data_IF_117683002628
#
_entry.id   IF_117683002628
#
_cell.length_a   1.000
_cell.length_b   1.000
_cell.length_c   1.000
_cell.angle_alpha   90.00
_cell.angle_beta   90.00
_cell.angle_gamma   90.00
#
_symmetry.space_group_name_H-M   'P 1'
#
loop_
_entity.id
_entity.type
_entity.pdbx_description
1 polymer ?
#
# COMPACT_ATOMS: atom_id res chain seq x y z
N UNK A 1 -9.63 42.55 -57.07
CA UNK A 1 -10.42 42.94 -55.94
C UNK A 1 -10.29 43.86 -55.79
N UNK A 2 -9.15 44.46 -55.13
CA UNK A 2 -9.21 46.16 -54.86
C UNK A 2 -8.98 47.45 -56.13
N UNK A 3 -8.92 46.73 -57.86
CA UNK A 3 -8.94 47.26 -58.80
C UNK A 3 -10.94 47.50 -59.45
N UNK A 4 -11.45 46.00 -58.68
CA UNK A 4 -13.10 46.44 -59.07
C UNK A 4 -14.11 47.60 -57.99
N UNK A 5 -13.65 47.48 -57.17
CA UNK A 5 -13.97 48.28 -55.81
C UNK A 5 -13.41 49.99 -56.13
N UNK A 6 -12.03 50.41 -56.93
CA UNK A 6 -11.60 51.20 -57.16
C UNK A 6 -12.80 51.78 -58.35
N UNK A 7 -12.91 51.18 -59.31
CA UNK A 7 -13.73 51.39 -60.89
C UNK A 7 -15.36 51.87 -60.64
N UNK A 8 -15.61 51.19 -59.40
CA UNK A 8 -17.51 51.43 -58.54
C UNK A 8 -17.19 52.62 -58.57
N UNK A 9 -15.93 53.26 -57.42
CA UNK A 9 -16.00 54.46 -56.98
C UNK A 9 -15.70 55.52 -57.35
N UNK A 10 -15.49 55.10 -58.56
CA UNK A 10 -15.06 56.22 -59.92
C UNK A 10 -16.35 56.76 -61.11
N UNK A 11 -16.66 55.31 -60.51
CA UNK A 11 -18.59 55.59 -61.20
C UNK A 11 -19.68 56.40 -60.71
N UNK A 12 -19.31 56.64 -59.52
CA UNK A 12 -20.09 56.84 -58.54
C UNK A 12 -21.24 56.22 -58.52
N UNK A 13 -21.12 54.98 -58.19
CA UNK A 13 -22.78 53.56 -58.13
C UNK A 13 -21.72 53.90 -56.45
N UNK A 14 -22.51 54.60 -55.65
CA UNK A 14 -22.39 54.52 -54.09
C UNK A 14 -23.00 53.41 -53.73
N UNK A 15 -23.95 52.89 -53.83
CA UNK A 15 -24.48 51.41 -53.47
C UNK A 15 -24.16 50.11 -53.72
N UNK A 16 -23.29 49.74 -55.16
CA UNK A 16 -22.67 48.86 -55.41
C UNK A 16 -21.37 49.02 -54.67
N UNK A 17 -20.78 49.71 -54.26
CA UNK A 17 -18.91 49.42 -53.36
C UNK A 17 -19.67 48.88 -52.20
N UNK A 18 -20.44 49.22 -51.37
CA UNK A 18 -20.80 48.42 -49.91
C UNK A 18 -21.38 47.12 -50.71
N UNK A 19 -22.21 47.01 -50.95
CA UNK A 19 -22.89 45.09 -51.70
C UNK A 19 -21.82 44.62 -52.41
N UNK A 20 -19.89 44.86 -52.60
CA UNK A 20 -19.58 44.24 -53.43
C UNK A 20 -18.36 44.14 -52.05
N UNK A 21 -18.14 44.90 -51.51
CA UNK A 21 -16.99 44.64 -50.27
C UNK A 21 -17.71 43.82 -49.26
N UNK A 22 -19.60 43.82 -48.71
CA UNK A 22 -19.76 43.06 -48.09
C UNK A 22 -19.60 41.22 -48.54
N UNK A 23 -20.10 40.93 -50.10
CA UNK A 23 -20.11 40.19 -50.42
C UNK A 23 -18.40 39.42 -50.45
N UNK A 24 -17.46 40.34 -50.66
CA UNK A 24 -16.17 40.11 -50.47
C UNK A 24 -15.51 39.63 -48.78
N UNK A 25 -16.33 40.50 -48.06
CA UNK A 25 -16.52 40.26 -46.62
C UNK A 25 -16.53 38.63 -46.04
N UNK A 26 -17.67 39.03 -47.04
CA UNK A 26 -18.61 37.45 -47.03
C UNK A 26 -18.19 36.10 -47.14
N UNK A 27 -17.35 36.36 -48.24
CA UNK A 27 -16.59 35.10 -49.01
C UNK A 27 -15.55 35.15 -48.66
N UNK A 28 -14.54 35.88 -48.00
CA UNK A 28 -13.16 36.31 -46.98
C UNK A 28 -14.05 35.24 -45.63
N UNK A 29 -14.98 35.69 -44.89
CA UNK A 29 -15.28 35.15 -43.78
C UNK A 29 -15.30 33.68 -43.60
N UNK A 30 -16.36 33.74 -44.47
CA UNK A 30 -16.75 32.30 -45.21
C UNK A 30 -15.32 31.31 -45.54
N UNK A 31 -14.49 31.77 -46.54
CA UNK A 31 -13.46 31.14 -46.07
C UNK A 31 -12.07 30.74 -45.23
N UNK A 32 -12.36 31.88 -44.54
CA UNK A 32 -11.42 31.73 -42.95
C UNK A 32 -12.59 30.66 -41.99
N UNK A 33 -13.43 30.63 -42.16
CA UNK A 33 -14.70 30.11 -41.36
C UNK A 33 -14.37 28.60 -41.79
N UNK A 34 -14.71 28.01 -43.46
CA UNK A 34 -13.82 26.86 -43.45
C UNK A 34 -12.64 25.88 -43.40
N UNK A 35 -11.57 26.91 -43.59
CA UNK A 35 -10.40 26.57 -43.10
C UNK A 35 -10.21 26.27 -41.46
N UNK A 36 -10.93 27.21 -40.65
CA UNK A 36 -10.76 27.39 -39.16
C UNK A 36 -11.75 25.64 -39.09
N UNK A 37 -12.80 25.65 -39.92
CA UNK A 37 -13.68 24.17 -39.03
C UNK A 37 -12.94 22.81 -39.74
N UNK A 38 -12.09 22.95 -41.24
CA UNK A 38 -10.94 22.20 -41.19
C UNK A 38 -10.07 21.95 -40.43
N UNK A 39 -9.71 22.47 -39.61
CA UNK A 39 -8.45 22.37 -38.37
C UNK A 39 -8.96 21.97 -37.58
N UNK A 40 -9.82 22.60 -36.93
CA UNK A 40 -11.03 22.36 -35.88
C UNK A 40 -11.46 20.38 -36.23
N UNK A 41 -11.78 20.09 -37.46
CA UNK A 41 -12.15 18.60 -37.71
C UNK A 41 -10.79 17.88 -38.07
N UNK A 42 -9.43 18.15 -38.28
CA UNK A 42 -8.62 17.73 -38.13
C UNK A 42 -7.70 17.79 -36.46
N UNK A 43 -8.09 18.67 -36.06
CA UNK A 43 -8.17 18.00 -34.73
C UNK A 43 -8.73 17.17 -33.55
N UNK A 44 -9.75 17.63 -34.35
CA UNK A 44 -10.82 16.00 -33.47
C UNK A 44 -10.57 15.04 -33.59
N UNK A 45 -10.41 14.82 -35.11
CA UNK A 45 -9.87 13.81 -35.87
C UNK A 45 -8.52 12.80 -35.30
N UNK A 46 -7.60 14.28 -35.16
CA UNK A 46 -6.84 13.87 -34.30
C UNK A 46 -6.58 13.04 -32.59
N UNK A 47 -7.50 14.11 -32.12
CA UNK A 47 -7.92 13.49 -30.92
C UNK A 47 -8.51 12.37 -30.77
N UNK A 48 -9.46 12.05 -31.42
CA UNK A 48 -9.91 10.56 -31.95
C UNK A 48 -9.08 9.30 -31.93
N UNK A 49 -8.19 9.69 -32.93
CA UNK A 49 -7.16 8.67 -33.07
C UNK A 49 -6.11 8.56 -32.27
N UNK A 50 -5.71 9.43 -31.17
CA UNK A 50 -4.75 9.12 -30.05
C UNK A 50 -5.65 9.02 -28.94
N UNK A 51 -6.74 9.16 -29.02
CA UNK A 51 -7.64 8.24 -27.66
C UNK A 51 -7.66 6.94 -28.14
N UNK A 52 -8.08 6.74 -29.51
CA UNK A 52 -8.41 4.96 -29.79
C UNK A 52 -7.30 4.04 -29.52
N UNK A 53 -5.96 4.93 -29.99
CA UNK A 53 -4.50 4.44 -29.63
C UNK A 53 -4.54 4.09 -27.89
N UNK A 54 -4.80 5.17 -28.00
CA UNK A 54 -4.49 5.26 -26.02
C UNK A 54 -5.58 4.19 -25.49
N UNK A 55 -6.68 3.99 -25.82
CA UNK A 55 -7.54 2.72 -25.31
C UNK A 55 -7.09 1.56 -25.82
N UNK A 56 -7.04 1.44 -27.22
CA UNK A 56 -6.30 -0.39 -27.53
C UNK A 56 -5.23 -0.35 -26.85
N UNK A 57 -3.73 0.53 -26.61
CA UNK A 57 -2.98 0.24 -25.85
C UNK A 57 -3.54 -0.42 -24.54
N UNK A 58 -4.33 0.92 -23.87
CA UNK A 58 -4.76 0.37 -22.11
C UNK A 58 -5.30 -1.14 -22.33
N UNK A 59 -6.19 -1.41 -23.02
CA UNK A 59 -6.65 -2.86 -23.23
C UNK A 59 -5.61 -4.08 -23.49
N UNK A 60 -4.65 -4.14 -24.47
CA UNK A 60 -3.67 -4.79 -24.62
C UNK A 60 -2.72 -4.68 -23.08
N UNK A 61 -2.20 -3.65 -22.70
CA UNK A 61 -2.11 -3.95 -20.88
C UNK A 61 -2.53 -4.55 -20.25
N UNK A 62 -4.23 -4.36 -19.94
CA UNK A 62 -5.27 -4.99 -18.88
C UNK A 62 -4.85 -6.19 -19.54
N UNK A 63 -4.94 -6.77 -20.94
CA UNK A 63 -4.89 -8.41 -20.93
C UNK A 63 -3.40 -8.85 -20.29
N UNK A 64 -2.37 -8.14 -20.64
CA UNK A 64 -1.27 -8.98 -20.20
C UNK A 64 -0.72 -8.60 -18.70
N UNK A 65 -1.83 -7.70 -17.95
CA UNK A 65 -1.61 -8.26 -16.75
C UNK A 65 -2.62 -8.99 -16.03
N UNK A 66 -3.78 -9.29 -16.81
CA UNK A 66 -4.76 -10.59 -16.59
C UNK A 66 -4.16 -12.04 -16.02
N UNK A 67 -2.84 -11.97 -17.85
CA UNK A 67 -1.78 -13.21 -17.77
C UNK A 67 -1.04 -13.55 -16.45
N UNK A 68 -0.26 -11.94 -16.27
CA UNK A 68 0.63 -12.00 -15.20
C UNK A 68 0.02 -12.60 -14.09
N UNK A 69 -1.14 -12.16 -13.50
CA UNK A 69 -1.91 -12.14 -12.19
C UNK A 69 -2.46 -13.51 -12.57
N UNK A 70 -2.53 -13.96 -13.39
CA UNK A 70 -2.90 -15.54 -13.06
C UNK A 70 -2.36 -16.73 -13.39
N UNK A 71 -0.73 -16.62 -13.62
CA UNK A 71 0.27 -17.47 -13.32
C UNK A 71 0.61 -16.94 -11.33
N UNK A 72 0.53 -15.74 -10.69
CA UNK A 72 1.05 -15.39 -9.88
C UNK A 72 0.01 -16.36 -9.06
N UNK A 73 -1.59 -15.94 -8.95
CA UNK A 73 -2.52 -16.81 -8.38
C UNK A 73 -2.00 -18.32 -8.50
N UNK A 74 -1.82 -19.04 -9.68
CA UNK A 74 -1.66 -20.70 -9.88
C UNK A 74 0.03 -21.04 -8.69
N UNK A 75 0.46 -20.12 -9.15
CA UNK A 75 1.70 -20.59 -8.04
C UNK A 75 1.78 -20.08 -6.21
N UNK A 76 0.99 -19.49 -5.94
CA UNK A 76 0.58 -19.20 -4.49
C UNK A 76 -0.59 -20.15 -4.26
N UNK A 77 -1.46 -20.86 -5.30
CA UNK A 77 -2.19 -21.85 -4.97
C UNK A 77 -1.25 -22.96 -5.20
N UNK A 78 -0.47 -23.20 -5.33
CA UNK A 78 0.28 -24.42 -4.97
C UNK A 78 1.17 -24.36 -3.77
N UNK A 79 1.95 -23.28 -3.53
CA UNK A 79 2.60 -22.45 -2.46
C UNK A 79 1.57 -23.21 -1.02
N UNK A 80 0.94 -22.62 -1.26
CA UNK A 80 0.02 -22.48 -0.45
C UNK A 80 -0.66 -24.14 0.14
N UNK A 81 -0.44 -24.99 -0.49
CA UNK A 81 -0.46 -26.43 -0.34
C UNK A 81 0.64 -27.29 0.00
N UNK A 82 2.12 -26.24 -0.31
CA UNK A 82 3.43 -27.33 0.23
C UNK A 82 3.72 -26.77 1.50
N UNK A 83 3.59 -28.02 2.22
CA UNK A 83 4.04 -28.01 3.58
C UNK A 83 5.25 -27.79 3.91
N UNK A 84 6.30 -27.45 3.19
CA UNK A 84 7.56 -27.83 3.34
C UNK A 84 8.69 -26.87 2.89
N UNK A 85 10.10 -26.22 3.56
CA UNK A 85 10.89 -25.74 2.27
C UNK A 85 11.55 -26.86 1.86
N UNK A 86 11.12 -27.09 0.43
CA UNK A 86 12.14 -28.17 -0.46
C UNK A 86 12.30 -27.05 -2.21
N UNK A 87 13.48 -27.70 -2.33
CA UNK A 87 14.01 -27.11 -3.98
C UNK A 87 13.05 -26.95 -4.56
N UNK A 88 12.06 -27.86 -4.80
CA UNK A 88 10.49 -27.40 -5.43
C UNK A 88 9.69 -26.13 -4.55
N UNK A 89 9.65 -25.54 -3.86
CA UNK A 89 8.96 -24.46 -3.47
C UNK A 89 9.70 -23.41 -3.66
N UNK A 90 11.55 -23.34 -3.70
CA UNK A 90 12.59 -22.28 -3.60
C UNK A 90 12.30 -22.08 -5.38
N UNK A 91 12.22 -23.20 -6.37
CA UNK A 91 11.84 -22.71 -7.87
C UNK A 91 10.50 -22.08 -8.07
N UNK A 92 9.61 -22.32 -7.52
CA UNK A 92 8.30 -21.63 -7.25
C UNK A 92 8.43 -20.00 -7.04
N UNK A 93 9.13 -20.39 -5.71
CA UNK A 93 9.18 -19.00 -5.17
C UNK A 93 10.18 -18.02 -6.63
N UNK A 94 11.38 -18.44 -6.78
CA UNK A 94 11.66 -17.89 -7.82
C UNK A 94 11.07 -17.41 -9.29
N UNK A 95 10.19 -18.37 -9.57
CA UNK A 95 9.04 -18.34 -10.93
C UNK A 95 8.11 -17.10 -10.61
N UNK A 96 7.80 -17.01 -9.08
CA UNK A 96 6.51 -16.01 -8.74
C UNK A 96 6.97 -14.77 -8.97
N UNK A 97 9.02 -14.54 -7.75
CA UNK A 97 9.62 -13.11 -8.23
C UNK A 97 9.70 -12.61 -8.99
N UNK A 98 9.61 -13.82 -10.56
CA UNK A 98 10.06 -12.87 -11.86
C UNK A 98 8.64 -12.59 -12.73
N UNK A 99 7.29 -12.83 -11.84
CA UNK A 99 5.99 -12.77 -12.61
C UNK A 99 5.96 -11.38 -11.50
N UNK A 100 6.09 -10.97 -10.60
CA UNK A 100 6.11 -9.79 -9.57
C UNK A 100 7.26 -8.88 -9.98
N UNK A 101 8.11 -8.95 -10.94
CA UNK A 101 9.10 -7.98 -11.62
C UNK A 101 8.23 -7.36 -12.82
N UNK A 102 7.82 -8.41 -13.41
CA UNK A 102 7.23 -8.04 -14.82
C UNK A 102 5.28 -7.25 -14.36
N UNK A 103 5.34 -7.62 -13.72
CA UNK A 103 3.48 -6.79 -13.24
C UNK A 103 4.23 -5.56 -12.58
N UNK A 104 5.34 -5.07 -11.74
CA UNK A 104 5.38 -4.11 -11.12
C UNK A 104 6.31 -3.23 -12.29
N UNK A 105 6.77 -4.01 -13.34
CA UNK A 105 7.17 -2.80 -14.69
C UNK A 105 6.23 -2.88 -15.36
N UNK A 106 4.70 -3.96 -15.50
CA UNK A 106 3.83 -3.31 -15.96
C UNK A 106 3.22 -1.93 -15.21
N UNK A 107 2.69 -2.06 -14.41
CA UNK A 107 2.26 -0.93 -13.08
C UNK A 107 3.07 0.40 -13.17
N UNK A 108 4.19 0.74 -13.48
CA UNK A 108 5.01 1.72 -13.82
C UNK A 108 4.83 2.47 -14.64
N UNK A 109 4.13 1.81 -16.20
CA UNK A 109 3.57 2.49 -17.49
C UNK A 109 2.76 3.60 -17.28
N UNK A 110 3.00 4.79 -17.56
CA UNK A 110 1.72 5.90 -17.39
C UNK A 110 0.59 5.63 -17.22
N UNK A 111 0.98 5.48 -18.79
CA UNK A 111 -0.75 4.72 -19.53
C UNK A 111 -1.51 3.63 -18.58
N UNK A 112 -0.99 3.07 -18.42
CA UNK A 112 -1.57 1.87 -16.90
C UNK A 112 -1.92 2.29 -15.97
N UNK A 113 -0.95 3.80 -15.38
CA UNK A 113 -1.52 4.29 -14.16
C UNK A 113 -2.79 5.06 -14.10
N UNK A 114 -3.17 5.38 -15.55
CA UNK A 114 -4.45 6.73 -16.04
C UNK A 114 -5.60 6.06 -16.00
N UNK A 115 -5.26 4.46 -17.04
CA UNK A 115 -6.53 3.41 -17.04
C UNK A 115 -6.69 2.77 -16.01
N UNK A 116 -6.46 2.46 -15.11
CA UNK A 116 -6.13 1.15 -13.88
C UNK A 116 -6.91 1.39 -12.56
N UNK A 117 -7.08 2.43 -12.51
CA UNK A 117 -8.56 2.38 -11.12
C UNK A 117 -9.48 1.51 -11.09
N UNK A 118 -9.69 0.41 -11.39
CA UNK A 118 -10.57 -0.57 -11.67
C UNK A 118 -10.14 -1.33 -10.80
N UNK A 119 -10.74 -1.10 -9.30
CA UNK A 119 -11.33 -2.52 -8.43
C UNK A 119 -10.15 -3.10 -7.90
N UNK A 120 -9.19 -3.03 -7.14
CA UNK A 120 -8.45 -3.65 -6.20
C UNK A 120 -9.01 -3.54 -5.19
N UNK A 121 -9.18 -4.87 -4.25
CA UNK A 121 -10.00 -4.69 -3.18
C UNK A 121 -9.40 -3.99 -2.26
N UNK A 122 -10.66 -3.23 -1.23
CA UNK A 122 -9.55 -2.34 -0.44
C UNK A 122 -9.17 -2.43 0.05
N UNK A 123 -9.03 -3.96 1.30
CA UNK A 123 -7.99 -4.18 1.90
C UNK A 123 -6.80 -4.90 1.31
N UNK A 124 -6.65 -5.33 0.48
CA UNK A 124 -5.59 -5.70 -0.39
C UNK A 124 -4.62 -4.44 -0.93
N UNK A 125 -5.31 -3.63 -1.33
CA UNK A 125 -4.93 -1.79 -1.20
C UNK A 125 -4.27 -1.55 -0.40
N UNK A 126 -4.81 -1.28 0.88
CA UNK A 126 -4.27 -1.24 2.68
C UNK A 126 -3.11 -1.63 2.49
N UNK A 127 -3.47 -2.99 2.46
CA UNK A 127 -2.26 -3.96 2.88
C UNK A 127 -1.20 -3.37 1.84
N UNK A 128 -1.03 -3.00 0.48
CA UNK A 128 -0.19 -2.72 -0.55
C UNK A 128 0.48 -1.05 0.09
N UNK A 129 -0.27 -0.12 0.42
CA UNK A 129 0.31 1.23 0.97
C UNK A 129 0.55 1.01 2.29
N UNK A 130 0.59 0.18 3.27
CA UNK A 130 1.02 0.08 4.44
C UNK A 130 2.65 -1.43 4.22
N UNK A 131 2.37 -1.80 3.24
CA UNK A 131 3.77 -2.37 3.01
C UNK A 131 5.11 -1.69 2.20
N UNK A 132 4.32 -0.65 0.72
CA UNK A 132 5.20 0.17 0.32
C UNK A 132 5.69 1.33 1.38
N UNK A 133 5.40 1.71 2.45
CA UNK A 133 5.32 2.89 3.52
C UNK A 133 6.63 1.89 4.09
N UNK A 134 6.49 0.80 4.42
CA UNK A 134 7.56 -0.01 5.65
C UNK A 134 9.05 -0.20 4.41
N UNK A 135 9.08 0.21 3.25
CA UNK A 135 9.79 -0.51 2.23
C UNK A 135 10.02 -1.49 1.69
N UNK A 136 8.73 -2.44 1.88
CA UNK A 136 8.18 -3.79 1.80
C UNK A 136 7.73 -4.21 0.13
N UNK A 137 8.13 -3.69 -0.49
CA UNK A 137 8.06 -3.33 -1.88
C UNK A 137 7.42 -5.16 -2.91
N UNK A 138 6.53 -5.72 -2.90
CA UNK A 138 5.65 -6.63 -3.33
C UNK A 138 4.58 -6.64 -4.21
N UNK A 139 4.61 -7.07 -5.39
CA UNK A 139 3.93 -7.02 -5.88
C UNK A 139 2.20 -8.23 -5.59
N UNK A 140 3.01 -9.77 -5.12
CA UNK A 140 2.32 -10.40 -4.25
C UNK A 140 1.94 -10.03 -2.84
N UNK A 141 0.78 -10.28 -2.64
CA UNK A 141 0.67 -10.44 -1.17
C UNK A 141 0.31 -12.31 -1.29
N UNK A 142 0.80 -12.94 -0.35
CA UNK A 142 0.75 -14.73 -0.14
C UNK A 142 -1.15 -14.49 0.28
N UNK A 143 -2.40 -15.35 -0.41
CA UNK A 143 -3.16 -15.58 -0.33
C UNK A 143 -4.16 -15.85 1.01
N UNK A 144 -2.92 -16.64 1.61
CA UNK A 144 -3.62 -17.14 2.85
C UNK A 144 -3.13 -15.92 3.92
N UNK A 145 -2.18 -14.69 3.75
CA UNK A 145 -2.01 -13.92 4.20
C UNK A 145 -3.01 -12.56 4.22
N UNK A 146 -3.59 -12.71 2.93
CA UNK A 146 -4.32 -11.30 2.82
C UNK A 146 -6.35 -12.26 3.90
N UNK A 147 -6.09 -13.65 3.40
CA UNK A 147 -7.46 -14.03 4.07
C UNK A 147 -7.25 -13.83 5.19
N UNK A 148 -6.07 -14.13 6.02
CA UNK A 148 -5.96 -14.10 7.62
C UNK A 148 -6.21 -12.03 8.07
N UNK A 149 -5.74 -11.20 7.59
CA UNK A 149 -6.26 -9.71 7.57
C UNK A 149 -7.57 -9.70 7.16
N UNK A 150 -8.18 -10.32 6.20
CA UNK A 150 -9.40 -9.80 6.35
C UNK A 150 -10.61 -10.33 7.81
N UNK A 151 -9.74 -11.98 7.86
CA UNK A 151 -10.66 -12.41 9.26
C UNK A 151 -10.56 -11.47 10.52
N UNK A 152 -9.01 -11.14 10.08
CA UNK A 152 -8.87 -10.24 11.67
C UNK A 152 -9.54 -8.96 11.40
N UNK A 153 -9.62 -8.42 10.22
CA UNK A 153 -10.82 -6.82 10.32
C UNK A 153 -12.00 -7.32 11.13
N UNK A 154 -12.79 -8.69 9.81
CA UNK A 154 -14.31 -9.12 10.35
C UNK A 154 -13.83 -8.88 12.25
N UNK A 155 -13.01 -9.68 12.53
CA UNK A 155 -12.76 -9.90 13.89
C UNK A 155 -12.60 -8.26 15.05
N UNK A 156 -12.03 -7.38 14.53
CA UNK A 156 -12.10 -6.06 15.42
C UNK A 156 -13.26 -5.57 14.66
N UNK A 157 -14.37 -5.80 14.06
CA UNK A 157 -15.55 -5.17 13.55
C UNK A 157 -16.43 -6.00 13.89
N UNK A 158 -16.48 -6.90 14.69
CA UNK A 158 -17.56 -8.33 15.57
C UNK A 158 -17.19 -8.09 16.55
N UNK A 159 -16.96 -9.08 17.17
CA UNK A 159 -16.31 -9.84 18.71
C UNK A 159 -15.23 -8.97 19.02
N UNK A 160 -14.34 -8.54 18.93
CA UNK A 160 -13.59 -7.38 18.75
C UNK A 160 -13.68 -6.20 18.93
N UNK A 161 -15.16 -5.82 18.66
CA UNK A 161 -14.91 -4.46 18.60
C UNK A 161 -15.33 -3.26 19.47
N UNK A 162 -15.41 -4.08 20.94
CA UNK A 162 -15.41 -3.23 22.25
C UNK A 162 -14.08 -2.78 21.97
N UNK A 163 -12.83 -3.58 21.82
CA UNK A 163 -11.29 -3.33 22.41
C UNK A 163 -10.66 -1.96 21.34
N UNK A 164 -11.25 -2.41 19.98
CA UNK A 164 -11.14 -1.06 18.65
C UNK A 164 -11.72 -0.06 19.53
N UNK A 165 -13.04 -0.13 19.30
CA UNK A 165 -13.90 1.31 19.75
C UNK A 165 -13.77 2.12 20.89
N UNK A 166 -12.83 1.40 22.03
CA UNK A 166 -12.31 2.13 23.28
C UNK A 166 -11.12 2.66 22.21
N UNK A 167 -10.23 2.09 21.94
CA UNK A 167 -8.77 2.80 21.43
C UNK A 167 -9.36 3.82 20.23
N UNK A 168 -9.72 3.58 19.83
CA UNK A 168 -10.54 4.89 18.63
C UNK A 168 -11.05 6.33 19.85
N UNK A 169 -11.62 5.73 20.12
CA UNK A 169 -13.54 6.34 21.13
C UNK A 169 -12.35 6.96 22.11
N UNK A 170 -12.33 6.30 23.24
CA UNK A 170 -12.38 7.25 25.09
C UNK A 170 -10.67 7.21 25.05
N UNK A 171 -9.77 5.88 24.67
CA UNK A 171 -8.17 5.88 24.57
C UNK A 171 -7.32 6.82 22.98
N UNK A 172 -8.88 7.42 22.67
CA UNK A 172 -7.82 7.90 21.13
C UNK A 172 -6.71 8.89 21.32
N UNK A 173 -7.05 9.72 22.77
CA UNK A 173 -6.00 10.68 23.32
C UNK A 173 -4.83 10.06 23.37
N UNK A 174 -4.81 8.97 24.08
CA UNK A 174 -3.33 7.93 24.63
C UNK A 174 -2.63 7.22 23.39
N UNK A 175 -3.96 7.11 22.42
CA UNK A 175 -3.16 6.00 20.97
C UNK A 175 -2.39 7.35 20.00
N UNK A 176 -3.11 8.67 20.17
CA UNK A 176 -3.01 9.86 19.49
C UNK A 176 -1.09 10.01 20.26
N UNK A 177 -1.39 10.04 21.36
CA UNK A 177 0.47 10.21 21.93
C UNK A 177 1.69 9.50 22.17
N UNK A 178 0.80 8.05 21.86
CA UNK A 178 1.88 6.76 21.54
C UNK A 178 2.35 7.10 19.91
N UNK A 179 1.74 7.15 18.96
CA UNK A 179 1.41 7.56 17.71
C UNK A 179 2.65 8.63 17.19
N UNK A 180 2.56 10.24 18.30
CA UNK A 180 3.36 10.81 18.60
C UNK A 180 5.01 10.33 18.74
N UNK A 181 5.06 9.42 19.44
CA UNK A 181 6.28 8.86 20.28
C UNK A 181 6.73 7.97 19.54
N UNK A 182 6.58 7.23 18.36
CA UNK A 182 6.99 6.52 17.12
C UNK A 182 7.33 7.57 15.96
N UNK A 183 6.61 8.92 15.77
CA UNK A 183 6.84 9.60 14.41
C UNK A 183 8.14 10.29 15.02
N UNK A 184 8.54 10.81 16.46
CA UNK A 184 9.86 11.53 16.63
C UNK A 184 10.90 10.42 16.73
N UNK A 185 10.28 9.38 16.66
CA UNK A 185 11.51 8.50 16.81
C UNK A 185 12.16 8.09 15.07
N UNK A 186 11.21 8.66 14.25
CA UNK A 186 11.48 8.27 12.73
C UNK A 186 10.95 6.88 12.06
N UNK A 187 10.13 6.61 13.19
CA UNK A 187 9.59 5.31 12.62
C UNK A 187 7.39 5.55 12.56
N UNK A 188 6.72 4.57 11.65
CA UNK A 188 5.56 4.68 11.13
C UNK A 188 4.67 4.95 12.43
N UNK A 189 4.09 5.99 12.83
CA UNK A 189 3.12 5.93 13.64
C UNK A 189 2.33 4.92 13.89
N UNK A 190 1.54 4.10 13.06
CA UNK A 190 0.61 3.42 13.21
C UNK A 190 1.21 1.59 13.77
N UNK A 191 2.53 1.83 14.17
CA UNK A 191 3.12 0.71 14.84
C UNK A 191 2.75 0.93 16.33
N UNK A 192 2.30 2.07 16.99
CA UNK A 192 1.33 1.75 18.01
C UNK A 192 0.03 1.59 17.86
N UNK A 193 -0.60 0.63 16.88
CA UNK A 193 -1.41 -0.37 17.04
C UNK A 193 -1.28 -1.90 17.55
N UNK A 194 0.01 -2.06 17.46
CA UNK A 194 0.67 -3.43 18.22
C UNK A 194 0.09 -3.27 19.69
N UNK A 195 -0.44 -2.44 19.98
CA UNK A 195 -0.66 -2.37 21.50
C UNK A 195 -2.28 -3.42 21.45
N UNK A 196 -3.10 -3.05 20.52
CA UNK A 196 -4.43 -3.25 20.39
C UNK A 196 -3.95 -5.08 20.48
N UNK A 197 -3.05 -5.59 19.70
CA UNK A 197 -3.17 -7.56 19.78
C UNK A 197 -2.26 -7.56 21.11
N UNK A 198 -1.66 -7.01 21.39
CA UNK A 198 -0.63 -6.99 22.50
C UNK A 198 -1.89 -7.42 23.66
N UNK A 199 -2.12 -6.16 24.52
CA UNK A 199 -2.93 -6.06 25.83
C UNK A 199 -4.71 -5.34 25.72
N UNK A 200 -5.09 -5.69 23.80
CA UNK A 200 -6.51 -4.82 23.68
C UNK A 200 -5.92 -3.37 24.41
N UNK A 201 -5.13 -2.38 24.20
CA UNK A 201 -4.75 -1.24 25.21
C UNK A 201 -5.43 -1.22 26.18
N UNK A 202 -5.48 -2.35 27.42
CA UNK A 202 -5.94 -2.47 28.98
C UNK A 202 -4.16 -2.45 29.53
N UNK A 203 -3.79 -3.05 29.66
CA UNK A 203 -2.20 -3.12 30.22
C UNK A 203 -2.34 -3.93 31.39
N UNK A 204 -3.79 -4.35 31.64
CA UNK A 204 -3.50 -5.10 33.26
C UNK A 204 -3.29 -6.68 33.85
N UNK A 205 -3.22 -7.35 32.47
CA UNK A 205 -3.29 -8.87 31.76
C UNK A 205 -1.69 -9.12 32.31
N UNK A 206 -1.53 -10.05 32.83
CA UNK A 206 0.29 -10.70 33.31
C UNK A 206 0.29 -11.87 32.34
N UNK A 207 0.89 -11.71 31.15
CA UNK A 207 0.83 -13.13 30.01
C UNK A 207 2.07 -14.41 31.16
N UNK A 208 1.63 -15.70 30.88
CA UNK A 208 2.88 -16.51 30.94
C UNK A 208 3.72 -16.66 31.70
N UNK A 209 4.65 -16.04 30.50
CA UNK A 209 5.70 -15.48 29.99
C UNK A 209 6.48 -14.17 31.37
N UNK A 210 5.52 -13.65 32.31
CA UNK A 210 5.65 -12.59 32.68
C UNK A 210 5.60 -10.94 32.21
N UNK A 211 4.78 -11.13 30.77
CA UNK A 211 4.94 -9.93 30.28
C UNK A 211 3.61 -8.91 30.96
N UNK A 212 3.99 -7.62 31.06
CA UNK A 212 2.68 -7.12 31.26
C UNK A 212 2.52 -5.37 30.65
N UNK A 213 1.56 -5.09 30.94
CA UNK A 213 1.34 -3.59 30.46
C UNK A 213 0.74 -3.58 28.74
N UNK A 214 0.97 -2.45 28.75
CA UNK A 214 0.20 -2.32 26.67
C UNK A 214 0.99 -2.95 26.00
N UNK A 215 2.31 -2.92 26.16
CA UNK A 215 3.14 -3.52 25.42
C UNK A 215 3.80 -4.40 25.52
N UNK A 216 3.00 -5.16 26.47
CA UNK A 216 3.44 -6.71 26.80
C UNK A 216 4.63 -7.21 27.37
N UNK A 217 5.55 -5.99 27.96
CA UNK A 217 6.91 -6.65 28.15
C UNK A 217 7.14 -7.25 29.06
N UNK A 218 8.41 -8.36 28.52
CA UNK A 218 8.81 -9.51 30.01
C UNK A 218 9.99 -8.36 30.64
N UNK A 219 9.89 -8.65 32.08
CA UNK A 219 10.92 -7.83 32.79
C UNK A 219 12.20 -8.18 32.14
N UNK A 220 12.79 -9.15 31.41
CA UNK A 220 14.06 -8.89 30.95
C UNK A 220 13.71 -8.02 29.17
N UNK A 221 13.07 -8.07 28.23
CA UNK A 221 12.95 -6.84 27.62
C UNK A 221 12.93 -5.62 28.38
N UNK A 222 12.12 -5.65 28.91
CA UNK A 222 11.53 -3.98 29.53
C UNK A 222 13.20 -3.28 30.58
N UNK A 223 13.82 -4.61 30.86
CA UNK A 223 15.10 -3.97 31.39
C UNK A 223 15.96 -3.50 30.65
N UNK A 224 16.42 -4.16 29.46
CA UNK A 224 16.83 -4.20 28.29
C UNK A 224 17.00 -2.96 27.41
N UNK A 225 15.43 -2.20 27.50
CA UNK A 225 15.17 -1.36 26.95
C UNK A 225 15.09 0.13 28.07
N UNK A 226 15.15 0.16 29.10
CA UNK A 226 15.73 0.91 30.00
C UNK A 226 14.78 1.45 30.83
N UNK A 227 13.95 0.10 31.22
CA UNK A 227 12.50 0.42 31.99
C UNK A 227 12.90 -0.40 33.60
N UNK A 228 12.57 -0.14 34.73
CA UNK A 228 12.64 -0.30 35.77
C UNK A 228 11.09 -1.31 36.42
N UNK A 229 11.68 -2.20 36.47
CA UNK A 229 11.23 -3.77 36.98
C UNK A 229 12.01 -3.87 38.02
N UNK A 230 11.08 -4.23 39.29
CA UNK A 230 11.64 -4.38 40.77
C UNK A 230 11.37 -3.41 41.66
N UNK A 231 11.98 -3.81 42.73
CA UNK A 231 11.65 -2.65 44.42
C UNK A 231 10.47 -2.28 44.25
N UNK A 232 9.07 -2.84 44.29
CA UNK A 232 8.34 -1.56 44.12
C UNK A 232 7.73 -0.70 42.79
N UNK A 233 8.88 -0.88 41.85
CA UNK A 233 8.71 -0.07 40.83
C UNK A 233 8.26 -1.21 39.57
N UNK A 234 7.15 -0.95 38.69
CA UNK A 234 6.75 -1.27 37.40
C UNK A 234 6.82 -0.43 36.17
N UNK A 235 7.81 -0.13 35.66
CA UNK A 235 7.63 0.96 34.56
C UNK A 235 7.02 0.63 33.05
N UNK A 236 6.78 -0.85 33.04
CA UNK A 236 5.63 -1.50 31.78
C UNK A 236 4.58 -1.17 32.10
N UNK A 237 3.91 -0.72 33.25
CA UNK A 237 2.75 -0.18 33.14
C UNK A 237 2.51 1.58 33.24
N UNK A 238 3.44 2.28 33.15
CA UNK A 238 3.69 3.62 32.58
C UNK A 238 3.63 3.49 31.19
N UNK A 239 2.95 4.18 30.71
CA UNK A 239 2.40 4.13 29.03
C UNK A 239 3.27 4.91 28.20
N UNK A 240 3.78 6.09 28.64
CA UNK A 240 4.49 6.51 27.92
C UNK A 240 6.23 6.41 27.79
N UNK A 241 6.13 5.54 29.52
CA UNK A 241 7.66 5.03 29.63
C UNK A 241 8.10 4.14 28.82
N UNK A 242 6.74 2.99 28.78
CA UNK A 242 6.88 1.26 28.05
C UNK A 242 7.01 1.99 26.44
N UNK A 243 6.14 3.32 25.93
CA UNK A 243 6.03 3.24 24.70
C UNK A 243 7.29 3.72 23.80
N UNK A 244 8.11 4.91 24.56
CA UNK A 244 9.47 4.72 24.81
C UNK A 244 10.58 3.73 24.28
N UNK A 245 10.40 2.33 24.98
CA UNK A 245 11.06 1.18 25.41
C UNK A 245 10.62 0.56 23.79
N UNK A 246 9.35 0.71 23.40
CA UNK A 246 8.70 -0.39 22.43
C UNK A 246 9.51 0.22 21.19
N UNK A 247 9.11 1.51 21.50
CA UNK A 247 10.06 2.37 20.00
C UNK A 247 11.43 1.80 19.77
N UNK A 248 12.35 2.23 20.80
CA UNK A 248 13.85 1.68 20.59
C UNK A 248 13.51 0.33 20.25
N UNK A 249 12.69 -0.93 20.93
CA UNK A 249 12.74 -2.02 20.58
C UNK A 249 12.69 -2.60 18.96
N UNK A 250 11.43 -1.86 18.93
CA UNK A 250 11.42 -1.73 17.41
C UNK A 250 12.18 -1.56 16.29
N UNK A 251 12.72 -0.44 16.67
CA UNK A 251 13.45 0.13 16.16
C UNK A 251 14.59 -0.61 15.70
N UNK A 252 15.03 -1.64 16.95
CA UNK A 252 16.04 -2.05 16.47
C UNK A 252 16.18 -3.59 16.07
N UNK A 253 15.06 -3.97 15.95
CA UNK A 253 14.34 -4.83 15.13
C UNK A 253 14.58 -4.85 14.03
N UNK A 254 14.07 -3.74 13.40
CA UNK A 254 14.27 -2.99 12.36
C UNK A 254 15.51 -3.20 11.79
N UNK A 255 16.44 -2.35 12.16
CA UNK A 255 17.80 -2.35 12.00
C UNK A 255 18.30 -3.95 11.89
N UNK A 256 18.36 -4.96 12.90
CA UNK A 256 18.75 -6.04 12.98
C UNK A 256 18.34 -7.06 11.79
N UNK A 257 17.04 -6.61 11.31
CA UNK A 257 16.97 -7.21 9.57
C UNK A 257 17.22 -6.98 8.64
N UNK A 258 17.38 -5.12 8.70
CA UNK A 258 18.00 -4.87 7.47
C UNK A 258 16.94 -3.76 6.84
N UNK A 259 17.22 -3.76 5.37
CA UNK A 259 16.25 -2.83 4.06
C UNK A 259 15.37 -3.95 3.82
N UNK A 260 14.16 -3.64 3.12
CA UNK A 260 12.67 -4.66 2.32
C UNK A 260 12.08 -5.10 3.35
N UNK A 261 11.75 -5.69 3.72
CA UNK A 261 10.70 -6.85 4.59
C UNK A 261 11.11 -6.66 5.92
N UNK A 262 11.67 -5.65 6.27
CA UNK A 262 12.55 -5.69 7.79
C UNK A 262 11.68 -5.23 8.81
N UNK A 263 10.57 -4.60 8.27
CA UNK A 263 8.85 -3.96 9.25
C UNK A 263 8.77 -4.98 9.77
N UNK A 264 7.92 -6.02 8.71
CA UNK A 264 7.21 -7.59 9.18
C UNK A 264 7.87 -8.28 9.37
N UNK A 265 9.31 -8.61 9.61
CA UNK A 265 10.37 -9.31 9.89
C UNK A 265 10.97 -8.83 12.12
N UNK A 266 10.39 -7.75 11.99
CA UNK A 266 10.36 -7.06 13.41
C UNK A 266 9.09 -7.40 14.13
N UNK A 267 7.89 -7.38 13.29
CA UNK A 267 6.35 -7.74 13.94
C UNK A 267 6.77 -9.06 14.45
N UNK A 268 7.42 -10.21 13.47
CA UNK A 268 7.82 -11.23 13.41
C UNK A 268 8.20 -11.48 14.85
N UNK A 269 9.58 -11.31 14.91
CA UNK A 269 10.35 -11.22 15.74
C UNK A 269 9.84 -10.32 16.92
N UNK A 270 9.03 -9.47 17.15
CA UNK A 270 8.53 -8.95 18.41
C UNK A 270 7.18 -9.95 19.02
N UNK A 271 6.48 -10.97 18.12
CA UNK A 271 5.62 -12.13 18.52
C UNK A 271 7.13 -13.25 19.23
N UNK A 272 7.66 -13.82 17.93
CA UNK A 272 8.14 -14.80 18.37
C UNK A 272 9.63 -15.36 19.27
N UNK A 273 10.18 -13.27 19.41
CA UNK A 273 11.70 -13.35 19.87
C UNK A 273 12.36 -13.31 18.53
N UNK A 274 13.59 -12.58 18.55
CA UNK A 274 14.23 -12.53 17.42
C UNK A 274 15.28 -12.84 17.22
N UNK A 275 16.04 -14.09 18.57
CA UNK A 275 16.60 -15.15 18.32
C UNK A 275 16.29 -16.28 17.53
N UNK A 276 15.11 -16.54 17.22
CA UNK A 276 14.04 -17.76 16.45
C UNK A 276 13.92 -16.98 15.48
N UNK A 277 13.33 -15.88 14.63
CA UNK A 277 13.25 -15.17 13.51
C UNK A 277 14.73 -15.10 12.69
N UNK A 278 15.58 -14.65 13.79
CA UNK A 278 17.12 -14.43 12.96
C UNK A 278 17.52 -15.99 12.70
N UNK A 279 17.08 -17.00 13.60
CA UNK A 279 17.64 -18.49 13.14
C UNK A 279 16.60 -19.50 12.02
N UNK A 280 15.64 -18.50 11.69
CA UNK A 280 14.61 -19.02 10.42
C UNK A 280 15.59 -18.21 9.27
N UNK A 281 15.42 -17.25 9.34
CA UNK A 281 16.64 -16.08 8.53
C UNK A 281 17.61 -17.18 7.94
N UNK A 282 18.60 -17.38 9.46
CA UNK A 282 19.91 -17.96 8.57
C UNK A 282 19.60 -19.74 7.78
N UNK A 283 18.75 -19.98 8.13
CA UNK A 283 18.49 -21.09 7.19
C UNK A 283 18.36 -21.25 5.83
N UNK A 284 17.95 -20.12 5.13
CA UNK A 284 17.40 -20.18 3.96
C UNK A 284 18.79 -19.99 2.99
N UNK A 285 18.65 -20.76 1.90
CA UNK A 285 19.99 -21.10 0.73
C UNK A 285 20.58 -19.49 0.05
N UNK A 286 19.20 -18.85 0.08
CA UNK A 286 19.64 -17.67 -0.74
C UNK A 286 19.42 -16.39 0.24
N UNK A 287 20.25 -15.87 0.79
CA UNK A 287 20.00 -14.72 1.62
C UNK A 287 20.01 -13.91 1.09
N UNK A 288 20.33 -13.22 -0.22
CA UNK A 288 19.67 -11.87 -1.01
C UNK A 288 18.22 -11.84 -0.95
N UNK A 289 17.81 -12.76 -1.55
CA UNK A 289 16.26 -13.28 -1.82
C UNK A 289 15.33 -13.73 -0.75
N UNK A 290 15.66 -14.63 -0.23
CA UNK A 290 14.91 -15.31 0.15
C UNK A 290 15.09 -14.91 2.10
N UNK A 291 15.62 -13.92 2.14
CA UNK A 291 15.74 -13.38 3.53
C UNK A 291 14.39 -12.43 3.63
N UNK A 292 13.72 -12.55 3.89
CA UNK A 292 12.03 -11.95 3.29
C UNK A 292 11.05 -12.32 4.82
N UNK A 293 9.98 -11.65 4.71
CA UNK A 293 8.93 -12.24 5.58
C UNK A 293 8.24 -12.91 4.78
N UNK A 294 7.94 -12.50 3.48
CA UNK A 294 6.92 -13.43 2.54
C UNK A 294 7.76 -14.70 2.53
N UNK A 295 9.13 -14.84 1.85
CA UNK A 295 9.65 -15.80 2.17
C UNK A 295 9.56 -16.83 2.79
N UNK A 296 9.80 -16.72 3.91
CA UNK A 296 9.35 -17.08 5.54
C UNK A 296 7.98 -17.54 5.74
N UNK A 297 7.20 -16.74 5.30
CA UNK A 297 5.69 -17.19 5.69
C UNK A 297 5.13 -18.49 4.35
N UNK A 298 5.72 -18.37 3.20
CA UNK A 298 5.53 -18.99 2.23
C UNK A 298 6.08 -20.81 2.29
N UNK A 299 7.49 -20.52 3.26
CA UNK A 299 7.81 -21.74 3.39
C UNK A 299 7.47 -21.94 4.78
N UNK A 300 6.72 -21.77 5.28
CA UNK A 300 6.14 -22.53 6.97
C UNK A 300 7.94 -21.95 7.59
N UNK A 301 8.45 -21.42 7.67
CA UNK A 301 9.03 -21.30 8.51
C UNK A 301 9.67 -20.73 10.36
N UNK A 302 8.12 -19.86 9.96
CA UNK A 302 7.57 -19.18 11.51
C UNK A 302 6.34 -19.78 12.28
N UNK A 303 6.29 -20.16 13.01
CA UNK A 303 5.03 -20.99 13.18
C UNK A 303 3.97 -20.27 13.44
N UNK A 304 2.59 -21.17 12.99
CA UNK A 304 1.47 -20.75 13.14
C UNK A 304 1.09 -19.46 14.06
N UNK A 305 1.43 -19.10 15.28
CA UNK A 305 1.01 -17.91 16.02
C UNK A 305 1.32 -16.91 15.66
N UNK A 306 2.76 -17.32 14.98
CA UNK A 306 3.61 -15.94 14.40
C UNK A 306 3.20 -15.52 13.28
N UNK A 307 2.48 -16.63 12.10
CA UNK A 307 1.99 -15.99 10.85
C UNK A 307 0.54 -15.46 10.75
N UNK A 308 -0.15 -15.89 11.89
CA UNK A 308 -1.02 -14.96 12.57
C UNK A 308 -0.87 -13.61 13.15
N UNK A 309 -0.10 -13.30 13.91
CA UNK A 309 0.45 -12.19 14.92
C UNK A 309 0.37 -11.01 13.45
N UNK A 310 1.49 -11.41 12.66
CA UNK A 310 1.61 -10.15 11.65
C UNK A 310 0.10 -9.67 10.85
N UNK A 311 -0.44 -10.55 10.20
CA UNK A 311 -1.72 -10.49 9.91
C UNK A 311 -2.57 -9.38 11.21
N UNK A 312 -2.35 -9.76 12.25
CA UNK A 312 -3.41 -9.15 12.99
C UNK A 312 -3.06 -7.45 13.35
N UNK A 313 -1.93 -7.05 13.25
CA UNK A 313 -1.02 -6.10 13.55
C UNK A 313 -1.70 -5.30 12.32
N UNK A 314 -1.44 -5.86 10.88
CA UNK A 314 -1.74 -5.36 10.15
C UNK A 314 -3.29 -4.86 9.46
N UNK A 315 -4.26 -6.00 10.42
CA UNK A 315 -5.47 -5.43 10.39
C UNK A 315 -6.25 -4.60 11.30
N UNK A 316 -5.44 -4.19 12.59
CA UNK A 316 -5.48 -2.99 13.67
C UNK A 316 -4.85 -1.89 13.05
N UNK A 317 -4.07 -1.81 12.00
CA UNK A 317 -3.06 -0.64 10.92
C UNK A 317 -4.30 -0.39 9.89
N UNK A 318 -4.97 -0.88 9.92
CA UNK A 318 -6.16 -1.08 8.46
C UNK A 318 -6.90 -0.04 9.28
N UNK A 319 -7.92 -0.64 10.17
CA UNK A 319 -9.09 0.05 10.77
C UNK A 319 -8.30 1.09 11.53
N UNK A 320 -7.64 1.69 12.63
CA UNK A 320 -6.66 2.42 12.77
C UNK A 320 -6.30 3.98 11.54
N UNK A 321 -5.96 3.59 10.48
CA UNK A 321 -5.84 4.53 9.37
C UNK A 321 -7.52 5.27 9.00
N UNK A 322 -8.48 4.33 8.66
CA UNK A 322 -9.91 4.56 8.64
C UNK A 322 -10.64 4.50 9.18
N UNK A 323 -11.01 4.39 10.44
CA UNK A 323 -11.69 3.91 11.62
C UNK A 323 -13.22 4.46 11.30
N UNK A 324 -13.59 5.15 10.26
CA UNK A 324 -14.97 5.56 9.77
C UNK A 324 -15.28 4.39 8.14
N UNK A 325 -14.41 4.15 7.80
CA UNK A 325 -14.69 3.01 6.98
C UNK A 325 -15.16 1.40 7.36
N UNK A 326 -14.68 1.53 8.63
CA UNK A 326 -15.38 0.08 8.99
C UNK A 326 -16.23 0.58 10.41
N UNK A 327 -16.59 1.71 10.63
CA UNK A 327 -17.89 2.43 11.14
C UNK A 327 -17.21 1.98 12.38
N UNK A 328 -16.69 2.43 12.85
CA UNK A 328 -16.00 3.31 14.06
C UNK A 328 -16.42 4.51 14.24
#
# INVERSE_FOLDING_TARGET
AIHRARMARRMGIGDSTVVIMREMLDAALHRTGRRFKAVIAVLACALVAVSAFGFWKIEGLKKQKGQIDGEIQQIEAVLARANQNSAETDQLIARLDQYEDKAMALQKTLLYRVGSFEHEEAIKNEIRLLMAEFGAETYSIPPEFLGNVKRFVQQYEGPNRPNMARALGEASQQMKTMRQIFEHNSLPPDLAYIVLVESALTGDSVSPAGAVGLWQFTPATARDYGLKVGGGVDERLDTTKSTRAACKYIRNLILDFGSGSSVMLALAAYNLGPSRVRAAVHKVNDPIKQRSFWYLYRVRAVPPETREYVPKVIAAMIIGRHPERHGF
#
